data_IF_923285706461
#
_entry.id   IF_923285706461
#
_cell.length_a   1.000
_cell.length_b   1.000
_cell.length_c   1.000
_cell.angle_alpha   90.00
_cell.angle_beta   90.00
_cell.angle_gamma   90.00
#
_symmetry.space_group_name_H-M   'P 1'
#
loop_
_entity.id
_entity.type
_entity.pdbx_description
1 polymer ?
#
# COMPACT_ATOMS: atom_id res chain seq x y z
N UNK A 1 -4.33 6.15 6.83
CA UNK A 1 -5.57 5.87 6.66
C UNK A 1 -6.69 6.92 7.30
N UNK A 2 -6.17 7.46 9.13
CA UNK A 2 -6.49 8.37 9.60
C UNK A 2 -6.76 10.08 8.82
N UNK A 3 -5.49 10.43 8.39
CA UNK A 3 -5.15 11.61 7.08
C UNK A 3 -5.90 11.26 6.61
N UNK A 4 -6.78 10.58 5.72
CA UNK A 4 -7.56 10.16 4.43
C UNK A 4 -9.19 10.49 5.14
N UNK A 5 -8.83 10.06 6.43
CA UNK A 5 -10.68 10.16 6.75
C UNK A 5 -11.05 11.63 7.19
N UNK A 6 -9.78 12.04 8.00
CA UNK A 6 -9.70 13.53 8.17
C UNK A 6 -9.91 14.78 7.64
N UNK A 7 -8.99 14.39 6.23
CA UNK A 7 -8.67 15.29 5.04
C UNK A 7 -10.02 15.13 3.78
N UNK A 8 -10.64 13.71 4.44
CA UNK A 8 -11.43 13.65 3.58
C UNK A 8 -11.54 13.10 1.96
N UNK A 9 -9.93 12.79 2.48
CA UNK A 9 -9.64 11.99 0.72
C UNK A 9 -10.13 10.60 0.11
N UNK A 10 -11.04 10.92 -1.07
CA UNK A 10 -11.98 9.52 -1.28
C UNK A 10 -11.44 9.26 -2.31
N UNK A 11 -10.77 9.84 -3.24
CA UNK A 11 -9.25 9.08 -4.58
C UNK A 11 -8.37 10.03 -4.62
N UNK A 12 -7.36 9.07 -4.72
CA UNK A 12 -5.77 9.49 -4.53
C UNK A 12 -4.77 8.61 -5.06
N UNK A 13 -3.71 9.28 -5.21
CA UNK A 13 -2.42 8.50 -5.07
C UNK A 13 -1.04 8.88 -4.34
N UNK A 14 -1.08 7.49 -3.86
CA UNK A 14 0.57 7.82 -2.63
C UNK A 14 1.76 7.33 -3.23
N UNK A 15 2.50 8.67 -2.46
CA UNK A 15 4.23 7.71 -2.89
C UNK A 15 4.90 8.68 -2.09
N UNK A 16 6.08 7.81 -1.80
CA UNK A 16 6.75 8.27 -0.46
C UNK A 16 8.29 7.54 -0.52
N UNK A 17 8.85 8.34 0.37
CA UNK A 17 10.36 8.11 0.68
C UNK A 17 10.86 7.92 1.72
N UNK A 18 11.50 7.23 2.46
CA UNK A 18 11.98 7.41 3.97
C UNK A 18 12.89 5.77 4.38
N UNK A 19 12.64 5.47 5.62
CA UNK A 19 13.73 4.98 6.11
C UNK A 19 12.50 3.61 6.95
N UNK A 20 13.19 2.66 6.86
CA UNK A 20 12.09 1.52 7.67
C UNK A 20 12.88 0.88 8.68
N UNK A 21 12.81 0.20 9.95
CA UNK A 21 13.63 -0.51 10.77
C UNK A 21 12.38 -1.83 10.55
N UNK A 22 11.68 -2.39 10.16
CA UNK A 22 10.67 -3.40 10.19
C UNK A 22 9.67 -3.05 8.91
N UNK A 23 9.51 -4.13 8.01
CA UNK A 23 8.50 -4.49 7.05
C UNK A 23 7.58 -5.41 7.14
N UNK A 24 6.65 -5.54 7.12
CA UNK A 24 5.68 -6.92 6.58
C UNK A 24 5.25 -6.76 5.28
N UNK A 25 5.65 -7.21 4.10
CA UNK A 25 5.12 -7.56 2.45
C UNK A 25 4.99 -8.62 2.08
N UNK A 26 3.63 -8.53 1.42
CA UNK A 26 2.72 -9.84 0.84
C UNK A 26 2.84 -10.08 -0.46
N UNK A 27 2.67 -10.86 -0.93
CA UNK A 27 1.73 -11.66 -2.41
C UNK A 27 0.68 -12.37 -2.46
N UNK A 28 0.01 -12.08 -3.37
CA UNK A 28 -1.11 -13.08 -3.36
C UNK A 28 -1.09 -13.82 -4.07
N UNK A 29 -1.15 -14.92 -3.91
CA UNK A 29 -1.07 -16.53 -5.23
C UNK A 29 -2.73 -16.13 -5.52
N UNK A 30 -2.88 -16.04 -6.86
CA UNK A 30 -4.27 -15.82 -7.74
C UNK A 30 -4.82 -17.51 -7.77
N UNK A 31 -4.00 -18.77 -7.53
CA UNK A 31 -4.47 -20.26 -7.72
C UNK A 31 -5.27 -20.22 -6.72
N UNK A 32 -3.94 -19.92 -5.29
CA UNK A 32 -4.83 -20.68 -3.99
C UNK A 32 -5.60 -19.63 -3.22
N UNK A 33 -6.00 -18.46 -3.92
CA UNK A 33 -6.74 -17.49 -3.94
C UNK A 33 -6.06 -17.06 -1.79
N UNK A 34 -4.80 -16.79 -1.81
CA UNK A 34 -4.10 -16.98 -0.18
C UNK A 34 -3.46 -15.58 -0.35
N UNK A 35 -3.60 -14.81 0.54
CA UNK A 35 -2.17 -13.82 0.97
C UNK A 35 -1.12 -14.83 1.89
N UNK A 36 0.35 -14.61 1.47
CA UNK A 36 1.73 -14.82 1.84
C UNK A 36 1.77 -13.44 2.38
N UNK A 37 2.48 -13.45 3.62
CA UNK A 37 3.37 -12.45 3.88
C UNK A 37 4.44 -12.49 4.62
N UNK A 38 5.85 -12.00 4.49
CA UNK A 38 6.96 -12.17 5.01
C UNK A 38 7.47 -11.03 6.01
N UNK A 39 7.70 -10.56 7.12
CA UNK A 39 8.33 -9.85 7.45
C UNK A 39 10.25 -9.70 7.65
N UNK A 40 10.07 -8.63 7.39
CA UNK A 40 11.99 -8.36 7.73
C UNK A 40 12.17 -7.28 8.60
N UNK A 41 13.43 -7.40 9.12
CA UNK A 41 13.49 -6.58 10.25
C UNK A 41 15.41 -6.23 9.93
N UNK A 42 15.54 -4.91 10.13
CA UNK A 42 17.37 -4.08 10.05
C UNK A 42 17.14 -3.12 9.70
N UNK A 43 18.12 -2.66 8.80
CA UNK A 43 18.25 -1.21 8.62
C UNK A 43 17.92 -1.17 6.73
N UNK A 44 17.11 -0.13 6.66
CA UNK A 44 16.33 -0.39 5.14
C UNK A 44 16.07 1.21 4.80
N UNK A 45 16.38 1.50 3.67
CA UNK A 45 15.74 1.99 3.07
C UNK A 45 14.33 2.04 2.20
N UNK A 46 13.68 3.02 2.39
CA UNK A 46 12.53 2.63 1.71
C UNK A 46 12.37 3.31 -0.23
N UNK A 47 12.89 2.45 -1.13
CA UNK A 47 13.17 2.85 -2.36
C UNK A 47 11.53 3.14 -2.99
N UNK A 48 11.01 2.57 -2.94
CA UNK A 48 9.61 3.00 -3.66
C UNK A 48 8.38 2.86 -2.90
N UNK A 49 7.20 3.50 -2.74
CA UNK A 49 6.31 2.84 -2.11
C UNK A 49 5.16 3.82 -3.05
N UNK A 50 4.62 3.10 -3.40
CA UNK A 50 3.21 3.37 -4.23
C UNK A 50 2.08 2.73 -4.39
N UNK A 51 0.79 3.60 -4.59
CA UNK A 51 -0.19 3.06 -4.51
C UNK A 51 -1.84 3.55 -4.61
N UNK A 52 -2.56 3.37 -4.15
CA UNK A 52 -4.02 4.02 -4.52
C UNK A 52 -4.54 4.25 -3.11
N UNK A 53 -5.93 5.12 -2.77
CA UNK A 53 -6.75 5.55 -2.09
C UNK A 53 -8.09 5.72 -2.76
N UNK A 54 -8.77 4.43 -2.09
CA UNK A 54 -9.73 4.63 -2.67
C UNK A 54 -10.84 4.65 -1.94
N UNK A 55 -12.34 3.90 -2.00
CA UNK A 55 -13.19 3.92 -0.99
C UNK A 55 -14.07 2.26 -0.91
N UNK A 56 -14.13 2.12 0.26
CA UNK A 56 -14.61 0.63 0.93
C UNK A 56 -15.89 0.95 1.21
N UNK A 57 -17.24 1.59 1.21
CA UNK A 57 -18.27 1.75 1.90
C UNK A 57 -17.83 3.31 2.24
N UNK A 58 -17.89 4.03 3.54
CA UNK A 58 -17.43 5.20 3.84
C UNK A 58 -15.88 5.39 4.14
N UNK A 59 -15.38 3.97 4.55
CA UNK A 59 -13.98 3.84 4.46
C UNK A 59 -12.61 3.92 3.69
N UNK A 60 -11.41 4.77 4.17
CA UNK A 60 -10.52 4.71 3.28
C UNK A 60 -10.04 3.42 2.78
N UNK A 61 -9.95 3.04 1.52
CA UNK A 61 -9.47 1.90 0.94
C UNK A 61 -7.79 1.80 0.38
N UNK A 62 -6.85 1.24 0.92
CA UNK A 62 -5.42 1.80 0.61
C UNK A 62 -4.70 0.38 0.18
N UNK A 63 -4.57 0.86 -1.30
CA UNK A 63 -3.61 -0.31 -1.81
C UNK A 63 -2.35 -0.06 -2.11
N UNK A 64 -1.09 -0.49 -1.21
CA UNK A 64 0.29 0.18 -1.02
C UNK A 64 1.00 -1.14 -1.83
N UNK A 65 2.14 -0.99 -2.69
CA UNK A 65 3.04 -1.52 -2.32
C UNK A 65 4.20 -0.72 -1.89
N UNK A 66 5.27 -1.45 -1.60
CA UNK A 66 6.48 -0.85 -0.81
C UNK A 66 8.14 -1.97 -0.94
N UNK A 67 8.59 -1.37 -1.50
CA UNK A 67 10.31 -1.74 -1.94
C UNK A 67 10.75 -0.69 -1.35
N UNK A 68 11.86 -2.35 -0.14
CA UNK A 68 12.51 -1.18 0.65
C UNK A 68 14.32 -2.15 0.43
N UNK A 69 14.95 -1.67 0.56
CA UNK A 69 16.78 -2.20 0.28
C UNK A 69 17.23 -2.12 1.27
N UNK A 70 18.43 -2.36 1.36
CA UNK A 70 20.02 -1.76 1.62
C UNK A 70 21.12 -2.38 1.11
N UNK A 71 21.40 -1.50 0.50
CA UNK A 71 22.64 -1.35 -0.55
C UNK A 71 23.84 -1.66 -0.26
N UNK A 72 24.16 -2.22 1.26
CA UNK A 72 25.40 -2.56 1.85
C UNK A 72 25.69 -3.83 2.03
N UNK A 73 24.92 -4.18 1.84
CA UNK A 73 24.29 -6.01 2.06
C UNK A 73 23.99 -6.64 0.46
N UNK A 74 23.40 -5.79 -0.14
CA UNK A 74 22.78 -6.29 -1.74
C UNK A 74 21.41 -6.63 -1.08
N UNK A 75 20.47 -6.19 0.07
CA UNK A 75 19.13 -6.83 0.03
C UNK A 75 18.97 -5.76 -0.64
N UNK A 76 16.93 -6.45 -1.22
CA UNK A 76 16.23 -6.09 -1.61
C UNK A 76 14.79 -6.51 -2.01
N UNK A 77 13.96 -6.40 -0.89
CA UNK A 77 12.62 -6.80 -0.85
C UNK A 77 11.48 -5.89 -1.60
N UNK A 78 10.69 -6.72 -2.23
CA UNK A 78 9.10 -5.61 -2.46
C UNK A 78 7.91 -6.61 -2.52
N UNK A 79 6.59 -5.90 -2.55
CA UNK A 79 5.64 -6.50 -2.55
C UNK A 79 4.25 -5.57 -1.86
N UNK A 80 3.70 -6.48 -1.40
CA UNK A 80 2.21 -5.70 -0.87
C UNK A 80 2.50 -5.21 0.70
N UNK A 81 1.82 -3.76 0.69
CA UNK A 81 2.32 -3.44 1.74
C UNK A 81 1.72 -3.91 3.28
N UNK A 82 2.06 -4.92 3.94
CA UNK A 82 0.94 -4.94 5.50
C UNK A 82 0.93 -4.14 6.38
N UNK A 83 2.54 -3.30 7.06
CA UNK A 83 2.64 -2.63 7.93
C UNK A 83 3.95 -2.67 8.02
N UNK A 84 4.56 -1.14 8.55
CA UNK A 84 6.11 -1.04 8.02
C UNK A 84 6.65 -0.13 9.54
N UNK A 85 7.55 -0.25 10.14
CA UNK A 85 7.92 0.42 11.05
C UNK A 85 9.01 1.52 10.49
N UNK A 86 8.49 2.88 10.52
CA UNK A 86 9.78 4.01 10.42
C UNK A 86 10.93 4.23 11.51
N UNK A 87 12.21 4.18 10.99
CA UNK A 87 13.19 4.01 12.11
C UNK A 87 13.75 5.38 11.75
N UNK A 88 13.66 6.47 11.03
CA UNK A 88 14.10 7.85 11.07
C UNK A 88 13.01 8.62 10.88
N UNK A 89 12.78 8.75 9.29
CA UNK A 89 11.63 9.54 8.33
C UNK A 89 11.07 9.00 7.37
N UNK A 90 9.56 9.16 7.15
CA UNK A 90 8.66 8.94 6.00
C UNK A 90 8.48 10.30 5.27
N UNK A 91 8.69 11.05 4.53
CA UNK A 91 8.06 11.80 3.56
C UNK A 91 6.68 11.23 2.62
N UNK A 92 5.95 11.62 2.60
CA UNK A 92 4.39 10.71 2.35
C UNK A 92 3.84 11.89 1.63
N UNK A 93 4.08 11.48 0.06
CA UNK A 93 2.81 12.77 -0.67
C UNK A 93 1.97 12.11 -1.21
N UNK A 94 0.83 13.06 -0.95
CA UNK A 94 -0.85 12.27 -1.54
C UNK A 94 -1.65 13.20 -2.15
N UNK A 95 -1.40 12.49 -3.92
CA UNK A 95 -2.27 13.71 -4.56
C UNK A 95 -3.53 13.46 -4.95
N UNK A 96 -4.48 13.90 -4.27
CA UNK A 96 -5.66 13.84 -4.53
C UNK A 96 -6.81 14.32 -6.05
N UNK A 97 -7.32 13.23 -6.11
CA UNK A 97 -8.08 13.34 -7.44
C UNK A 97 -10.01 13.51 -7.04
N UNK A 98 -10.01 14.63 -7.78
CA UNK A 98 -11.42 14.67 -8.05
C UNK A 98 -12.33 12.99 -8.76
N UNK A 99 -13.53 13.00 -7.56
CA UNK A 99 -14.04 11.77 -7.50
C UNK A 99 -13.91 10.73 -6.63
N UNK A 100 -14.50 9.32 -7.17
CA UNK A 100 -14.92 8.70 -6.35
C UNK A 100 -14.49 7.19 -6.97
N UNK A 101 -13.69 6.35 -6.28
CA UNK A 101 -13.84 4.77 -7.23
C UNK A 101 -13.75 3.60 -5.70
N UNK A 102 -14.88 3.39 -5.87
CA UNK A 102 -15.15 1.87 -5.04
C UNK A 102 -14.64 0.98 -4.74
N UNK A 103 -14.61 -0.38 -4.35
CA UNK A 103 -14.09 -1.23 -4.15
C UNK A 103 -15.40 -2.90 -4.46
N UNK A 104 -14.84 -3.98 -5.36
CA UNK A 104 -15.81 -4.94 -5.40
C UNK A 104 -15.04 -6.04 -5.02
N UNK A 105 -15.60 -7.14 -4.51
CA UNK A 105 -14.95 -8.31 -4.44
C UNK A 105 -15.11 -9.33 -5.73
N UNK A 106 -14.04 -9.51 -6.03
CA UNK A 106 -13.96 -10.32 -7.65
C UNK A 106 -13.83 -11.53 -7.13
N UNK A 107 -14.73 -12.68 -6.83
CA UNK A 107 -14.91 -14.37 -6.29
C UNK A 107 -13.99 -15.33 -7.55
N UNK A 108 -14.17 -14.44 -8.59
CA UNK A 108 -13.31 -15.65 -9.38
C UNK A 108 -11.40 -15.32 -9.09
N UNK A 109 -11.78 -14.29 -8.84
CA UNK A 109 -9.58 -13.92 -8.69
C UNK A 109 -9.58 -13.90 -6.89
N UNK A 110 -10.58 -13.47 -6.34
CA UNK A 110 -10.64 -13.76 -4.94
C UNK A 110 -10.13 -12.08 -4.36
N UNK A 111 -10.07 -11.80 -4.97
CA UNK A 111 -9.62 -9.74 -4.35
C UNK A 111 -10.55 -8.87 -5.15
N UNK A 112 -10.48 -7.62 -3.62
CA UNK A 112 -10.78 -6.42 -4.04
C UNK A 112 -10.66 -5.75 -5.05
N UNK A 113 -11.25 -5.46 -6.25
CA UNK A 113 -10.82 -4.45 -7.67
C UNK A 113 -11.29 -3.41 -7.11
N UNK A 114 -10.82 -1.99 -8.17
CA UNK A 114 -11.12 -1.02 -8.33
C UNK A 114 -13.02 -1.34 -8.52
N UNK A 115 -13.44 -0.39 -8.61
CA UNK A 115 -14.82 -0.34 -9.67
C UNK A 115 -15.19 1.13 -9.60
N UNK A 116 -15.20 1.28 -10.95
CA UNK A 116 -15.59 2.50 -11.12
C UNK A 116 -17.04 2.73 -11.26
N UNK A 117 -17.63 3.57 -10.40
CA UNK A 117 -19.28 4.07 -10.44
C UNK A 117 -18.92 4.83 -11.90
N UNK A 118 -20.13 4.38 -13.25
CA UNK A 118 -20.50 5.23 -14.09
C UNK A 118 -21.18 6.27 -13.15
N UNK A 119 -20.88 7.70 -13.51
CA UNK A 119 -22.31 9.08 -13.42
C UNK A 119 -23.33 8.85 -13.83
#
# INVERSE_FOLDING_TARGET
REVCRTEKVALGEVSRLGDASEAELGVFDTTEKKHYGKSFKGIYEIASLTGSITQQGENPYLHLHMVIGNPLVGECHGGHLNRAVISATAEIFITVIDGTAGRRMNESIGLNLIEFTQA
#
